data_IF_513906800914
#
_entry.id   IF_513906800914
#
_cell.length_a   1.000
_cell.length_b   1.000
_cell.length_c   1.000
_cell.angle_alpha   90.00
_cell.angle_beta   90.00
_cell.angle_gamma   90.00
#
_symmetry.space_group_name_H-M   'P 1'
#
loop_
_entity.id
_entity.type
_entity.pdbx_description
1 polymer ?
#
# COMPACT_ATOMS: atom_id res chain seq x y z
N UNK A 1 8.16 6.38 4.56
CA UNK A 1 9.09 4.68 4.36
C UNK A 1 9.64 5.03 2.96
N UNK A 2 10.69 4.24 2.89
CA UNK A 2 11.17 4.89 1.17
C UNK A 2 10.80 2.83 0.66
N UNK A 3 10.23 2.64 -0.72
CA UNK A 3 9.70 1.63 -0.80
C UNK A 3 10.92 1.20 -1.73
N UNK A 4 11.15 -0.17 -1.39
CA UNK A 4 12.00 -1.10 -2.73
C UNK A 4 11.05 -1.05 -4.17
N UNK A 5 11.72 -0.68 -5.24
CA UNK A 5 11.47 -0.31 -6.25
C UNK A 5 10.77 -1.87 -6.71
N UNK A 6 9.31 -1.96 -7.35
CA UNK A 6 8.45 -2.69 -8.02
C UNK A 6 8.87 -4.28 -7.05
N UNK A 7 8.72 -4.18 -6.02
CA UNK A 7 8.87 -4.67 -4.50
C UNK A 7 7.84 -5.24 -3.92
N UNK A 8 6.84 -5.06 -4.42
CA UNK A 8 4.76 -4.92 -3.78
C UNK A 8 5.03 -5.69 -2.39
N UNK A 9 5.46 -6.93 -2.38
CA UNK A 9 5.33 -7.90 -1.54
C UNK A 9 5.85 -7.45 -0.09
N UNK A 10 7.40 -7.49 -0.16
CA UNK A 10 8.67 -6.86 0.75
C UNK A 10 7.59 -5.21 1.27
N UNK A 11 7.30 -4.25 0.22
CA UNK A 11 6.46 -3.27 0.87
C UNK A 11 5.53 -3.37 1.39
N UNK A 12 4.78 -4.65 1.17
CA UNK A 12 3.34 -4.55 1.91
C UNK A 12 3.68 -5.34 3.33
N UNK A 13 3.95 -6.31 3.49
CA UNK A 13 4.83 -6.73 4.75
C UNK A 13 5.70 -5.27 5.74
N UNK A 14 6.82 -4.80 4.98
CA UNK A 14 7.02 -3.26 5.60
C UNK A 14 5.98 -2.27 6.17
N UNK A 15 4.97 -1.87 5.83
CA UNK A 15 3.85 -1.23 5.71
C UNK A 15 3.10 -1.89 6.82
N UNK A 16 2.52 -3.06 6.98
CA UNK A 16 1.90 -3.69 8.20
C UNK A 16 3.02 -3.49 9.41
N UNK A 17 4.45 -4.14 9.40
CA UNK A 17 5.52 -3.62 10.21
C UNK A 17 4.77 -2.44 10.80
N UNK A 18 4.86 -1.22 9.99
CA UNK A 18 5.10 0.11 10.45
C UNK A 18 3.76 0.22 10.91
N UNK A 19 2.20 0.11 10.77
CA UNK A 19 1.20 -0.03 11.63
C UNK A 19 1.39 -0.63 12.93
N UNK A 20 2.09 -1.82 12.90
CA UNK A 20 1.98 -2.62 13.94
C UNK A 20 2.74 -2.02 15.10
N UNK A 21 4.04 -1.43 14.99
CA UNK A 21 4.60 -0.89 15.75
C UNK A 21 4.58 1.29 16.07
N UNK A 22 3.82 1.44 15.39
CA UNK A 22 2.51 3.33 15.76
C UNK A 22 1.72 2.68 16.21
N UNK A 23 0.69 1.76 16.07
CA UNK A 23 -0.10 1.64 17.21
C UNK A 23 0.51 0.27 18.58
N UNK A 24 1.22 0.26 18.05
CA UNK A 24 2.02 -0.67 19.59
C UNK A 24 2.59 0.79 20.57
N UNK A 25 3.38 1.82 20.12
CA UNK A 25 4.00 3.16 20.53
C UNK A 25 2.65 3.77 21.36
N UNK A 26 1.62 4.19 20.17
CA UNK A 26 0.65 5.20 20.65
C UNK A 26 -0.98 5.09 20.57
N UNK A 27 -1.85 5.71 20.76
CA UNK A 27 -2.83 5.72 20.31
C UNK A 27 -2.93 7.15 18.97
N UNK A 28 -2.83 5.97 17.88
CA UNK A 28 -3.73 6.88 16.53
C UNK A 28 -4.71 6.44 16.57
N UNK A 29 -5.58 7.30 15.46
CA UNK A 29 -6.78 7.53 14.41
C UNK A 29 -6.52 7.54 12.80
N UNK A 30 -5.06 7.83 12.55
CA UNK A 30 -5.22 8.06 11.24
C UNK A 30 -3.51 7.51 10.89
N UNK A 31 -3.33 6.58 9.85
CA UNK A 31 -1.77 6.22 9.50
C UNK A 31 -1.78 6.87 7.69
N UNK A 32 -0.97 7.47 7.57
CA UNK A 32 -0.99 8.22 5.76
C UNK A 32 0.66 7.48 5.63
N UNK A 33 0.20 6.92 4.24
CA UNK A 33 2.02 6.28 4.00
C UNK A 33 1.19 7.58 2.35
N UNK A 34 3.10 7.54 1.82
CA UNK A 34 3.41 8.05 1.00
C UNK A 34 2.25 7.20 -0.80
N UNK A 35 2.70 8.25 -1.50
CA UNK A 35 2.31 8.03 -3.39
C UNK A 35 2.78 6.82 -3.14
N UNK A 36 2.87 5.91 -4.49
CA UNK A 36 3.19 4.70 -4.55
C UNK A 36 3.78 3.60 -3.83
N UNK A 37 3.62 4.07 -2.30
CA UNK A 37 4.56 3.42 -1.36
C UNK A 37 4.36 2.08 -1.22
N UNK A 38 3.78 1.12 -2.32
CA UNK A 38 3.61 -0.17 -2.41
C UNK A 38 4.50 -0.95 -3.36
N UNK A 39 5.51 0.28 -4.50
CA UNK A 39 5.94 -0.31 -5.63
C UNK A 39 7.04 0.74 -5.93
N UNK A 40 7.11 1.23 -5.40
CA UNK A 40 8.08 3.28 -5.87
C UNK A 40 7.58 3.46 -7.44
N UNK A 41 8.03 4.75 -7.32
CA UNK A 41 7.66 5.27 -8.95
C UNK A 41 8.86 4.73 -10.40
N UNK A 42 9.85 3.88 -9.86
CA UNK A 42 11.06 4.08 -10.95
C UNK A 42 10.30 2.69 -11.32
N UNK A 43 9.14 2.06 -11.71
CA UNK A 43 8.64 0.50 -12.06
C UNK A 43 8.45 0.79 -13.77
N UNK A 44 8.39 2.05 -14.48
CA UNK A 44 8.22 1.83 -15.79
C UNK A 44 7.25 0.93 -16.50
N UNK A 45 7.87 0.25 -17.60
CA UNK A 45 6.29 -0.80 -18.32
C UNK A 45 5.61 -1.77 -17.16
N UNK A 46 6.64 -1.79 -15.74
CA UNK A 46 6.15 -3.49 -15.08
C UNK A 46 4.88 -2.53 -13.95
N UNK A 47 4.72 -1.54 -14.24
CA UNK A 47 3.56 -0.85 -13.64
C UNK A 47 2.34 -1.89 -14.18
N UNK A 48 2.19 -2.14 -15.38
CA UNK A 48 1.51 -3.26 -15.92
C UNK A 48 1.01 -4.31 -14.99
N UNK A 49 1.80 -4.67 -14.85
CA UNK A 49 2.02 -5.91 -14.04
C UNK A 49 1.51 -5.75 -12.27
N UNK A 50 2.26 -4.72 -11.84
CA UNK A 50 2.14 -4.25 -10.56
C UNK A 50 0.89 -3.43 -10.12
N UNK A 51 0.25 -3.19 -10.77
CA UNK A 51 -1.07 -2.46 -11.17
C UNK A 51 -2.43 -4.03 -10.38
N UNK A 52 -3.07 -3.00 -9.54
CA UNK A 52 -3.86 -3.96 -8.94
C UNK A 52 -5.21 -2.83 -9.27
N UNK A 53 -6.36 -4.01 -9.45
CA UNK A 53 -7.93 -3.36 -8.68
C UNK A 53 -7.85 -3.02 -7.50
N UNK A 54 -8.87 -2.46 -7.27
CA UNK A 54 -9.32 -1.93 -5.56
C UNK A 54 -11.33 -2.30 -5.79
N UNK A 55 -11.46 -3.19 -5.03
CA UNK A 55 -10.49 -4.19 -3.86
C UNK A 55 -8.89 -5.16 -4.52
N UNK A 56 -8.39 -4.67 -3.91
CA UNK A 56 -6.81 -5.80 -4.45
C UNK A 56 -6.01 -6.17 -3.56
N UNK A 57 -5.53 -7.34 -3.56
CA UNK A 57 -4.34 -7.76 -2.59
C UNK A 57 -3.87 -6.99 -1.80
N UNK A 58 -3.32 -5.87 -2.04
CA UNK A 58 -2.57 -4.57 -1.30
C UNK A 58 -3.49 -4.04 -0.32
N UNK A 59 -4.84 -3.48 -0.95
CA UNK A 59 -5.80 -2.80 0.19
C UNK A 59 -6.45 -4.01 0.82
N UNK A 60 -6.63 -5.40 0.60
CA UNK A 60 -7.03 -6.51 1.39
C UNK A 60 -5.95 -6.71 2.86
N UNK A 61 -5.29 -6.66 1.99
CA UNK A 61 -3.51 -7.01 3.88
C UNK A 61 -3.81 -5.63 4.26
N UNK A 62 -3.99 -4.27 4.11
CA UNK A 62 -4.08 -3.20 4.89
C UNK A 62 -5.57 -3.02 5.60
N UNK A 63 -6.10 -3.38 4.79
CA UNK A 63 -7.59 -3.18 5.39
C UNK A 63 -7.97 -4.19 6.55
N UNK A 64 -7.48 -5.47 6.10
CA UNK A 64 -7.26 -6.60 7.64
C UNK A 64 -6.66 -5.28 9.08
N UNK A 65 -5.56 -5.14 8.20
CA UNK A 65 -5.05 -4.45 9.77
C UNK A 65 -5.13 -3.27 10.67
N UNK A 66 -5.61 -2.39 9.17
CA UNK A 66 -7.00 -1.05 10.06
C UNK A 66 -7.42 -1.64 10.69
N UNK A 67 -8.45 -2.38 10.96
CA UNK A 67 -9.30 -3.47 11.12
C UNK A 67 -8.68 -3.97 12.49
N UNK A 68 -7.70 -4.85 12.63
CA UNK A 68 -7.24 -5.26 14.15
C UNK A 68 -7.36 -3.91 14.82
N UNK A 69 -6.43 -2.97 14.43
CA UNK A 69 -6.18 -2.02 15.48
C UNK A 69 -7.49 -0.68 15.38
N UNK A 70 -8.67 -0.90 14.76
CA UNK A 70 -9.50 0.37 14.61
C UNK A 70 -8.64 1.64 14.49
N UNK A 71 -8.20 1.74 12.93
CA UNK A 71 -7.50 2.71 12.60
C UNK A 71 -7.58 3.23 11.10
N UNK A 72 -7.74 4.61 10.52
CA UNK A 72 -7.91 4.33 9.03
C UNK A 72 -6.20 4.54 8.87
N UNK A 73 -6.54 4.42 7.57
CA UNK A 73 -5.44 4.06 6.61
C UNK A 73 -5.34 4.92 5.15
N UNK A 74 -4.63 5.48 5.05
CA UNK A 74 -4.42 6.28 3.58
C UNK A 74 -3.21 6.03 2.96
N UNK A 75 -2.77 5.88 1.89
CA UNK A 75 -1.80 5.13 1.19
C UNK A 75 -1.88 5.63 -0.43
N UNK A 76 -1.11 5.58 -1.40
CA UNK A 76 -0.84 5.80 -2.64
C UNK A 76 -0.72 4.18 -3.46
N UNK A 77 -1.19 3.44 -4.47
CA UNK A 77 -0.87 2.37 -4.80
C UNK A 77 -1.15 2.69 -6.70
N UNK A 78 -0.45 2.05 -7.26
CA UNK A 78 -0.68 1.68 -8.76
C UNK A 78 -1.79 1.22 -8.92
N UNK A 79 -3.05 1.36 -9.67
CA UNK A 79 -4.64 1.26 -9.61
C UNK A 79 -4.25 0.61 -11.22
N UNK A 80 -5.29 -0.42 -11.89
CA UNK A 80 -5.67 -1.11 -12.68
C UNK A 80 -7.18 -0.90 -13.12
N UNK A 81 -7.46 -0.42 -14.26
CA UNK A 81 -8.80 0.18 -14.41
C UNK A 81 -9.69 -0.76 -15.91
N UNK A 82 -10.31 -0.05 -16.11
CA UNK A 82 -11.55 -0.81 -17.23
C UNK A 82 -11.20 -1.56 -18.53
N UNK A 83 -10.03 -0.70 -18.87
CA UNK A 83 -9.25 -0.52 -20.00
C UNK A 83 -8.07 -0.98 -19.75
N UNK A 84 -6.78 -1.71 -20.17
CA UNK A 84 -5.54 -1.70 -19.56
C UNK A 84 -4.70 -0.28 -19.77
N UNK A 85 -4.72 0.28 -19.18
CA UNK A 85 -4.46 1.59 -18.59
C UNK A 85 -4.58 1.49 -16.74
N UNK A 86 -2.94 2.62 -17.18
CA UNK A 86 -2.34 2.79 -15.41
C UNK A 86 -2.92 3.85 -14.85
N UNK A 87 -3.87 3.73 -13.72
CA UNK A 87 -3.62 5.12 -13.25
C UNK A 87 -2.17 5.69 -11.46
N UNK A 88 -1.87 6.25 -11.39
CA UNK A 88 -1.02 6.36 -10.30
C UNK A 88 -0.67 7.99 -10.24
#
# INVERSE_FOLDING_TARGET
MIPTIGETETNLRRMNDFVDRICQEQPVDLIVFPELVTTGYECGPRFTELAEFVPGHSVNMLSKRAKDYNVHIAFGMVLKERVESILY
#
